data_IF_984915002361
#
_entry.id   IF_984915002361
#
_cell.length_a   1.000
_cell.length_b   1.000
_cell.length_c   1.000
_cell.angle_alpha   90.00
_cell.angle_beta   90.00
_cell.angle_gamma   90.00
#
_symmetry.space_group_name_H-M   'P 1'
#
loop_
_entity.id
_entity.type
_entity.pdbx_description
1 polymer ?
#
# COMPACT_ATOMS: atom_id res chain seq x y z
N UNK A 1 -14.59 24.02 60.13
CA UNK A 1 -14.09 25.93 59.70
C UNK A 1 -13.04 25.31 58.55
N UNK A 2 -13.05 26.46 57.10
CA UNK A 2 -11.83 25.97 55.79
C UNK A 2 -10.35 26.14 56.55
N UNK A 3 -9.69 26.00 56.48
CA UNK A 3 -8.37 26.27 56.53
C UNK A 3 -7.94 26.83 55.87
N UNK A 4 -7.62 28.26 55.87
CA UNK A 4 -7.60 29.08 54.71
C UNK A 4 -6.06 29.25 54.10
N UNK A 5 -5.35 28.30 54.83
CA UNK A 5 -3.75 28.21 54.60
C UNK A 5 -3.43 27.25 55.52
N UNK A 6 -2.54 25.96 55.04
CA UNK A 6 -2.34 24.86 55.13
C UNK A 6 -0.31 24.88 55.95
N UNK A 7 0.41 24.44 56.36
CA UNK A 7 2.00 24.96 56.55
C UNK A 7 2.49 24.18 55.46
N UNK A 8 1.88 22.91 54.71
CA UNK A 8 2.71 22.60 53.42
C UNK A 8 2.47 24.22 52.38
N UNK A 9 1.39 24.47 52.24
CA UNK A 9 1.42 26.06 51.04
C UNK A 9 2.20 27.07 51.98
N UNK A 10 2.54 27.34 53.09
CA UNK A 10 3.29 28.40 53.72
C UNK A 10 4.82 27.80 53.52
N UNK A 11 4.95 26.77 53.52
CA UNK A 11 6.46 26.39 53.38
C UNK A 11 6.93 26.58 51.91
N UNK A 12 6.15 25.84 50.51
CA UNK A 12 5.99 26.03 49.40
C UNK A 12 6.33 27.70 49.16
N UNK A 13 5.38 28.20 49.74
CA UNK A 13 5.15 29.74 49.61
C UNK A 13 6.56 30.75 49.84
N UNK A 14 7.41 30.29 51.19
CA UNK A 14 8.55 30.99 51.65
C UNK A 14 9.37 30.34 50.47
N UNK A 15 9.92 29.12 50.26
CA UNK A 15 10.38 28.72 49.07
C UNK A 15 10.54 29.03 47.54
N UNK A 16 9.58 29.49 47.61
CA UNK A 16 9.06 30.33 45.99
C UNK A 16 9.46 31.70 46.12
N UNK A 17 9.03 32.46 47.45
CA UNK A 17 9.15 33.44 47.42
C UNK A 17 10.55 34.25 48.48
N UNK A 18 11.96 33.46 48.80
CA UNK A 18 12.28 33.37 49.66
C UNK A 18 12.18 34.89 50.39
N UNK A 19 13.60 35.77 50.60
CA UNK A 19 13.76 36.55 51.77
C UNK A 19 12.74 37.61 51.41
N UNK A 20 11.85 37.84 50.20
CA UNK A 20 11.20 38.54 49.96
C UNK A 20 10.11 38.93 50.91
N UNK A 21 9.85 37.74 51.51
CA UNK A 21 8.44 37.92 52.35
C UNK A 21 8.70 37.42 54.20
N UNK A 22 9.42 37.54 54.58
CA UNK A 22 10.17 37.72 55.31
C UNK A 22 11.91 37.42 56.31
N UNK A 23 12.41 36.82 57.08
CA UNK A 23 13.55 36.99 57.46
C UNK A 23 14.07 35.45 57.25
N UNK A 24 13.13 34.84 57.08
CA UNK A 24 13.56 33.06 57.09
C UNK A 24 13.34 32.44 58.27
N UNK A 25 12.83 33.00 59.19
CA UNK A 25 12.25 32.78 60.56
C UNK A 25 10.16 33.01 60.72
N UNK A 26 10.58 34.44 60.61
CA UNK A 26 9.39 35.18 60.64
C UNK A 26 8.56 35.58 59.56
N UNK A 27 7.41 36.08 58.75
CA UNK A 27 6.77 36.60 57.64
C UNK A 27 6.49 37.86 58.07
N UNK A 28 6.85 39.01 57.19
CA UNK A 28 6.28 40.20 57.07
C UNK A 28 5.10 39.78 56.54
N UNK A 29 3.25 39.98 56.73
CA UNK A 29 2.30 39.68 56.97
C UNK A 29 1.78 40.95 55.24
N UNK A 30 2.24 42.06 55.36
CA UNK A 30 2.23 42.87 54.12
C UNK A 30 3.44 42.68 53.01
N UNK A 31 4.65 41.89 53.27
CA UNK A 31 4.86 41.89 52.16
C UNK A 31 4.62 40.81 51.09
N UNK A 32 3.96 39.61 52.68
CA UNK A 32 3.59 38.01 51.98
C UNK A 32 2.30 38.63 50.88
N UNK A 33 0.90 39.34 51.59
CA UNK A 33 -0.11 39.42 51.08
C UNK A 33 0.49 40.37 49.16
N UNK A 34 1.46 41.43 49.28
CA UNK A 34 1.62 42.25 48.08
C UNK A 34 2.33 41.13 47.03
N UNK A 35 3.50 40.16 47.63
CA UNK A 35 3.48 38.76 46.85
C UNK A 35 2.46 37.77 46.11
N UNK A 36 1.52 37.72 47.21
CA UNK A 36 0.16 36.61 46.61
C UNK A 36 -0.47 37.52 45.81
N UNK A 37 -0.40 39.33 45.36
CA UNK A 37 -1.16 39.68 44.70
C UNK A 37 -0.33 39.77 43.33
N UNK A 38 1.19 40.08 43.42
CA UNK A 38 1.86 40.18 42.00
C UNK A 38 1.39 38.20 41.50
N UNK A 39 1.48 37.62 42.10
CA UNK A 39 1.68 36.47 41.74
C UNK A 39 0.19 35.55 40.74
N UNK A 40 -0.99 36.70 41.23
CA UNK A 40 -2.29 36.03 41.19
C UNK A 40 -2.45 37.12 40.03
N UNK A 41 -1.67 38.55 40.03
CA UNK A 41 -2.06 39.26 38.57
C UNK A 41 -0.72 39.18 37.72
N UNK A 42 0.22 37.97 37.55
CA UNK A 42 1.33 37.72 37.28
C UNK A 42 0.77 37.12 35.44
N UNK A 43 1.17 37.39 34.56
CA UNK A 43 0.10 36.97 32.95
C UNK A 43 0.43 35.19 32.89
N UNK A 44 -0.63 34.90 33.10
CA UNK A 44 -0.45 32.96 32.41
C UNK A 44 1.20 32.89 31.92
N UNK A 45 1.92 31.84 31.91
CA UNK A 45 2.90 31.85 30.71
C UNK A 45 1.83 30.85 29.80
N UNK A 46 1.95 32.11 28.59
CA UNK A 46 1.87 31.49 27.31
C UNK A 46 2.38 29.99 26.79
N UNK A 47 1.43 28.84 26.63
CA UNK A 47 2.04 27.96 25.62
C UNK A 47 2.88 28.03 24.80
N UNK A 48 3.77 27.62 25.14
CA UNK A 48 4.98 27.58 23.98
C UNK A 48 4.38 26.93 22.57
N UNK A 49 3.80 27.53 21.50
CA UNK A 49 3.64 27.32 20.26
C UNK A 49 1.96 27.02 19.76
N UNK A 50 1.69 27.02 19.29
CA UNK A 50 -0.16 26.66 18.74
C UNK A 50 -0.08 25.32 19.21
N UNK A 51 -1.33 24.88 20.51
CA UNK A 51 -1.62 23.19 20.99
C UNK A 51 -2.00 22.69 19.94
N UNK A 52 -2.25 23.54 18.09
CA UNK A 52 -3.38 22.70 17.33
C UNK A 52 -2.02 22.21 16.68
N UNK A 53 -1.37 23.12 16.13
CA UNK A 53 -0.03 22.60 15.14
C UNK A 53 0.93 21.53 15.87
N UNK A 54 0.99 21.22 17.20
CA UNK A 54 1.22 20.15 17.75
C UNK A 54 0.23 19.07 18.08
N UNK A 55 -0.86 18.77 17.90
CA UNK A 55 -1.54 17.62 17.67
C UNK A 55 -1.65 17.26 16.06
N UNK A 56 -1.91 18.63 15.32
CA UNK A 56 -1.78 18.22 13.86
C UNK A 56 -0.40 17.18 13.36
N UNK A 57 0.80 17.81 14.21
CA UNK A 57 1.91 17.03 13.58
C UNK A 57 2.06 15.66 14.22
N UNK A 58 1.25 15.23 15.36
CA UNK A 58 1.51 13.63 15.83
C UNK A 58 0.75 13.15 14.89
N UNK A 59 -0.40 13.78 14.68
CA UNK A 59 -1.53 12.78 13.51
C UNK A 59 -0.78 12.78 12.46
N UNK A 60 -0.22 13.52 11.82
CA UNK A 60 0.91 13.92 10.75
C UNK A 60 1.97 12.32 10.77
N UNK A 61 2.98 12.67 11.97
CA UNK A 61 4.10 11.58 12.32
C UNK A 61 3.27 9.77 12.45
N UNK A 62 1.90 9.87 13.40
CA UNK A 62 1.23 8.95 12.90
C UNK A 62 0.71 8.45 11.74
N UNK A 63 -0.07 9.05 11.28
CA UNK A 63 -0.31 8.52 9.56
C UNK A 63 1.13 8.38 8.91
N UNK A 64 1.89 8.90 9.28
CA UNK A 64 3.18 8.97 7.99
C UNK A 64 3.37 7.22 8.52
N UNK A 65 3.80 7.11 9.60
CA UNK A 65 4.04 6.02 10.11
C UNK A 65 3.41 4.82 9.95
N UNK A 66 1.69 4.77 10.35
CA UNK A 66 0.99 3.66 9.63
C UNK A 66 1.52 3.02 8.26
N UNK A 67 1.54 4.59 7.32
CA UNK A 67 1.35 4.63 5.61
C UNK A 67 3.18 3.93 5.54
N UNK A 68 3.54 3.93 5.66
CA UNK A 68 5.30 2.97 5.97
C UNK A 68 5.02 2.05 6.62
N UNK A 69 4.23 1.42 7.65
CA UNK A 69 3.87 0.08 7.80
C UNK A 69 3.05 -0.47 7.03
N UNK A 70 2.43 -0.19 6.23
CA UNK A 70 2.08 -0.60 5.10
C UNK A 70 2.42 -0.66 3.94
N UNK A 71 3.48 -0.39 3.32
CA UNK A 71 4.02 -0.07 2.05
C UNK A 71 5.12 -1.29 2.22
N UNK A 72 5.73 -1.70 3.34
CA UNK A 72 6.29 -2.64 3.57
C UNK A 72 5.51 -3.98 3.50
N UNK A 73 5.80 -4.49 1.95
CA UNK A 73 5.08 -5.94 1.78
C UNK A 73 6.09 -7.22 2.16
N UNK A 74 7.50 -6.55 3.09
CA UNK A 74 8.25 -8.41 3.51
C UNK A 74 9.29 -8.18 2.20
N UNK A 75 10.11 -9.19 2.45
CA UNK A 75 10.67 -9.61 1.33
C UNK A 75 10.40 -10.11 0.19
N UNK A 76 10.83 -9.85 -0.93
CA UNK A 76 9.99 -10.84 -2.20
C UNK A 76 10.58 -12.45 -2.15
N UNK A 77 9.59 -13.38 -2.34
CA UNK A 77 9.60 -14.64 -2.45
C UNK A 77 10.80 -15.15 -3.34
N UNK A 78 11.63 -16.20 -3.70
CA UNK A 78 12.41 -16.91 -4.36
C UNK A 78 11.39 -17.17 -5.38
N UNK A 79 11.44 -17.01 -6.91
CA UNK A 79 11.12 -17.81 -7.88
C UNK A 79 11.41 -19.47 -7.52
N UNK A 80 10.32 -20.08 -7.55
CA UNK A 80 10.20 -21.75 -7.08
C UNK A 80 10.53 -22.60 -8.23
N UNK A 81 10.38 -22.32 -9.48
CA UNK A 81 10.84 -23.50 -10.09
C UNK A 81 11.23 -22.46 -11.71
N UNK A 82 12.45 -21.91 -11.82
CA UNK A 82 13.00 -21.42 -12.48
C UNK A 82 12.92 -21.64 -14.38
N UNK A 83 13.06 -22.97 -13.98
CA UNK A 83 12.90 -23.80 -15.28
C UNK A 83 11.41 -24.09 -16.36
N UNK A 84 10.92 -23.82 -15.09
CA UNK A 84 9.39 -23.73 -15.51
C UNK A 84 8.56 -22.16 -16.34
N UNK A 85 9.69 -21.29 -15.67
CA UNK A 85 9.27 -19.92 -15.72
C UNK A 85 10.16 -19.32 -16.85
N UNK A 86 11.57 -19.95 -17.36
CA UNK A 86 12.13 -20.06 -18.51
C UNK A 86 11.96 -20.99 -19.87
N UNK A 87 11.07 -21.54 -19.61
CA UNK A 87 10.47 -22.62 -20.45
C UNK A 87 9.17 -21.98 -21.02
N UNK A 88 8.48 -21.40 -19.87
CA UNK A 88 7.24 -20.47 -20.43
C UNK A 88 7.49 -18.99 -20.92
N UNK A 89 8.77 -18.38 -20.78
CA UNK A 89 9.24 -17.33 -21.34
C UNK A 89 9.15 -17.83 -23.20
N UNK A 90 9.72 -18.97 -23.58
CA UNK A 90 10.01 -19.46 -25.07
C UNK A 90 8.63 -20.22 -25.43
N UNK A 91 7.64 -20.72 -24.91
CA UNK A 91 6.63 -21.97 -25.38
C UNK A 91 5.44 -20.76 -24.80
N UNK A 92 4.57 -20.21 -25.64
CA UNK A 92 2.78 -19.76 -25.29
C UNK A 92 2.31 -20.82 -24.79
N UNK A 93 2.15 -21.76 -25.83
CA UNK A 93 1.60 -23.24 -25.51
C UNK A 93 1.63 -23.40 -23.93
N UNK A 94 2.88 -23.78 -23.62
CA UNK A 94 2.85 -24.57 -22.43
C UNK A 94 3.11 -23.15 -21.37
N UNK A 95 3.13 -21.80 -21.30
CA UNK A 95 2.40 -20.79 -20.63
C UNK A 95 1.17 -20.71 -20.07
N UNK A 96 0.26 -21.41 -21.66
CA UNK A 96 -1.08 -21.74 -21.27
C UNK A 96 -1.80 -22.92 -20.38
N UNK A 97 -0.84 -24.32 -20.80
CA UNK A 97 -1.25 -25.33 -20.21
C UNK A 97 -0.92 -25.19 -18.64
N UNK A 98 0.60 -24.90 -18.41
CA UNK A 98 1.26 -24.84 -17.31
C UNK A 98 0.29 -23.98 -16.25
N UNK A 99 0.20 -22.69 -16.32
CA UNK A 99 -0.25 -21.57 -15.47
C UNK A 99 -1.89 -21.80 -15.78
N UNK A 100 -2.48 -22.14 -16.55
CA UNK A 100 -3.95 -21.98 -16.69
C UNK A 100 -4.90 -23.02 -16.77
N UNK A 101 -4.51 -24.30 -16.50
CA UNK A 101 -5.19 -25.77 -16.70
C UNK A 101 -6.73 -25.79 -17.01
N UNK A 102 -7.47 -24.56 -16.02
CA UNK A 102 -8.54 -24.61 -15.89
C UNK A 102 -8.95 -23.91 -17.12
N UNK A 103 -8.78 -23.08 -17.95
CA UNK A 103 -8.92 -22.78 -18.66
C UNK A 103 -8.85 -22.98 -20.39
N UNK A 104 -7.48 -23.94 -20.23
CA UNK A 104 -6.89 -24.20 -21.21
C UNK A 104 -7.29 -25.91 -21.05
N UNK A 105 -8.31 -26.64 -20.30
CA UNK A 105 -8.35 -28.08 -20.40
C UNK A 105 -8.69 -28.96 -21.42
N UNK A 106 -9.01 -28.26 -22.76
CA UNK A 106 -9.76 -28.84 -23.90
C UNK A 106 -8.11 -28.84 -24.86
N UNK A 107 -8.33 -30.16 -25.73
CA UNK A 107 -7.13 -30.58 -26.85
C UNK A 107 -6.95 -29.60 -27.72
N UNK A 108 -5.63 -28.94 -28.02
CA UNK A 108 -5.29 -27.74 -29.10
C UNK A 108 -6.08 -28.93 -30.39
N UNK A 109 -6.50 -27.74 -31.49
CA UNK A 109 -6.51 -27.75 -32.71
C UNK A 109 -5.30 -27.61 -33.45
N UNK A 110 -5.69 -27.97 -34.71
CA UNK A 110 -4.67 -27.38 -36.02
C UNK A 110 -4.76 -25.80 -36.34
N UNK A 111 -5.84 -24.85 -35.84
CA UNK A 111 -5.89 -24.16 -36.06
C UNK A 111 -5.77 -23.18 -34.21
N UNK A 112 -5.59 -23.82 -33.51
CA UNK A 112 -4.83 -23.11 -32.43
C UNK A 112 -3.38 -23.44 -32.73
N UNK A 113 -2.49 -24.07 -33.10
CA UNK A 113 -1.39 -23.99 -33.35
C UNK A 113 -1.18 -22.73 -34.35
N UNK A 114 -1.47 -22.64 -35.25
CA UNK A 114 -1.43 -21.35 -36.35
C UNK A 114 -1.94 -19.95 -35.33
N UNK A 115 -2.76 -20.07 -34.54
CA UNK A 115 -2.82 -18.79 -34.11
C UNK A 115 -1.83 -18.56 -32.67
N UNK A 116 -1.49 -19.70 -32.07
CA UNK A 116 0.01 -19.47 -30.84
C UNK A 116 0.85 -19.04 -31.90
N UNK A 117 1.76 -19.32 -32.75
CA UNK A 117 2.71 -18.61 -33.95
C UNK A 117 2.64 -17.55 -33.74
N UNK A 118 1.39 -17.23 -34.69
CA UNK A 118 0.95 -15.74 -34.29
C UNK A 118 1.11 -14.81 -33.34
N UNK A 119 0.48 -15.65 -32.86
CA UNK A 119 0.95 -14.19 -30.97
C UNK A 119 1.98 -14.40 -30.58
N UNK A 120 2.53 -15.25 -30.42
CA UNK A 120 4.27 -15.32 -30.28
C UNK A 120 4.62 -14.06 -30.73
N UNK A 121 4.95 -14.46 -32.25
CA UNK A 121 5.68 -13.45 -33.22
C UNK A 121 5.39 -12.00 -32.90
N UNK A 122 3.90 -12.07 -32.99
CA UNK A 122 3.21 -11.06 -32.40
C UNK A 122 3.66 -9.80 -31.04
N UNK A 123 3.65 -10.97 -30.18
CA UNK A 123 4.01 -10.33 -28.45
C UNK A 123 5.67 -10.04 -28.66
N UNK A 124 6.35 -10.99 -29.00
CA UNK A 124 7.95 -10.90 -29.13
C UNK A 124 8.50 -9.80 -30.23
N UNK A 125 8.05 -9.85 -31.54
CA UNK A 125 8.56 -9.21 -32.44
C UNK A 125 7.76 -7.82 -32.85
N UNK A 126 6.54 -7.66 -32.23
CA UNK A 126 5.61 -6.99 -32.77
C UNK A 126 5.37 -7.59 -33.98
N UNK A 127 4.87 -6.34 -35.06
CA UNK A 127 3.33 -6.70 -35.99
C UNK A 127 2.27 -7.26 -35.93
N UNK A 128 1.77 -6.43 -37.25
CA UNK A 128 -0.12 -6.38 -37.30
C UNK A 128 -0.41 -7.73 -37.97
N UNK A 129 -1.48 -8.53 -36.88
CA UNK A 129 -2.24 -9.90 -37.16
C UNK A 129 -3.69 -9.65 -37.53
N UNK A 130 -4.40 -10.08 -37.80
CA UNK A 130 -5.97 -10.09 -38.00
C UNK A 130 -6.38 -11.78 -38.30
N UNK A 131 -6.97 -12.64 -37.06
CA UNK A 131 -7.37 -13.86 -37.49
C UNK A 131 -8.66 -14.23 -37.03
N UNK A 132 -9.63 -14.38 -37.87
CA UNK A 132 -10.98 -15.02 -37.35
C UNK A 132 -10.81 -16.30 -37.12
N UNK A 133 -11.28 -16.94 -35.77
CA UNK A 133 -11.93 -18.48 -35.71
C UNK A 133 -13.24 -18.06 -35.35
N UNK A 134 -13.92 -19.43 -35.67
CA UNK A 134 -15.36 -19.51 -35.00
C UNK A 134 -15.34 -19.14 -33.16
N UNK A 135 -17.14 -19.13 -33.25
CA UNK A 135 -17.53 -18.98 -31.90
C UNK A 135 -17.17 -20.12 -31.36
N UNK A 136 -16.89 -19.83 -29.92
CA UNK A 136 -16.38 -20.92 -28.81
C UNK A 136 -14.75 -21.83 -28.45
N UNK A 137 -14.14 -21.28 -29.61
CA UNK A 137 -13.14 -22.02 -30.03
C UNK A 137 -11.79 -21.54 -29.27
N UNK A 138 -12.68 -20.49 -27.90
CA UNK A 138 -11.12 -20.12 -26.59
C UNK A 138 -10.45 -18.44 -27.10
N UNK A 139 -10.99 -17.63 -28.07
CA UNK A 139 -10.21 -16.73 -28.61
C UNK A 139 -10.13 -15.48 -28.24
N UNK A 140 -10.88 -15.23 -26.76
CA UNK A 140 -10.89 -14.26 -25.89
C UNK A 140 -9.90 -14.69 -24.83
N UNK A 141 -10.51 -16.25 -24.18
CA UNK A 141 -9.35 -16.46 -23.61
C UNK A 141 -7.82 -16.62 -24.17
N UNK A 142 -7.72 -16.93 -25.27
CA UNK A 142 -5.68 -16.61 -25.65
C UNK A 142 -5.58 -15.75 -26.02
N UNK A 143 -6.28 -14.81 -26.23
CA UNK A 143 -5.88 -13.13 -26.18
C UNK A 143 -5.57 -12.45 -24.90
N UNK A 144 -6.81 -12.85 -23.43
CA UNK A 144 -6.22 -12.74 -22.55
C UNK A 144 -4.98 -13.41 -21.93
N UNK A 145 -4.70 -14.55 -21.86
CA UNK A 145 -4.04 -15.26 -21.77
C UNK A 145 -2.22 -14.75 -22.22
N UNK A 146 -2.42 -13.97 -23.85
CA UNK A 146 -1.15 -13.18 -24.66
C UNK A 146 -0.72 -11.64 -24.14
N UNK A 147 -2.14 -11.45 -23.57
CA UNK A 147 -1.51 -10.22 -22.53
C UNK A 147 -1.24 -10.41 -21.44
N UNK A 148 -1.16 -11.73 -20.32
CA UNK A 148 -0.60 -11.74 -18.86
C UNK A 148 0.61 -12.43 -19.71
N UNK A 149 1.11 -13.46 -20.42
CA UNK A 149 2.11 -13.61 -20.79
C UNK A 149 3.18 -12.49 -21.36
N UNK A 150 2.95 -11.37 -22.54
CA UNK A 150 3.53 -10.31 -22.45
C UNK A 150 3.73 -9.11 -21.36
N UNK A 151 2.53 -9.01 -20.18
CA UNK A 151 2.92 -8.59 -19.01
C UNK A 151 4.51 -9.47 -18.30
N UNK A 152 3.92 -10.30 -18.01
CA UNK A 152 4.85 -11.13 -17.22
C UNK A 152 5.86 -11.33 -17.50
N UNK A 153 6.80 -11.54 -18.98
CA UNK A 153 7.88 -11.59 -19.30
C UNK A 153 8.32 -10.21 -19.98
N UNK A 154 7.73 -9.32 -20.03
CA UNK A 154 7.86 -7.83 -20.17
C UNK A 154 8.08 -7.54 -21.84
N UNK A 155 7.56 -8.40 -22.74
CA UNK A 155 7.78 -8.03 -24.30
C UNK A 155 6.98 -7.21 -24.93
N UNK A 156 6.32 -6.54 -23.96
CA UNK A 156 5.77 -4.96 -24.46
C UNK A 156 5.83 -4.15 -23.17
N UNK A 157 6.05 -3.04 -23.17
CA UNK A 157 6.13 -1.89 -22.12
C UNK A 157 4.82 -1.48 -21.90
N UNK A 158 3.78 -1.32 -22.88
CA UNK A 158 2.78 -1.48 -22.44
C UNK A 158 1.49 -2.22 -23.31
N UNK A 159 0.82 -3.48 -22.93
CA UNK A 159 -0.20 -3.94 -23.36
C UNK A 159 -1.69 -4.07 -22.91
N UNK A 160 -2.65 -3.30 -23.92
CA UNK A 160 -3.99 -2.89 -24.28
C UNK A 160 -4.66 -3.48 -24.87
N UNK A 161 -5.99 -4.33 -24.11
CA UNK A 161 -6.73 -5.71 -24.61
C UNK A 161 -7.95 -4.63 -24.55
N UNK A 162 -8.63 -4.59 -26.20
CA UNK A 162 -9.77 -4.39 -26.92
C UNK A 162 -11.09 -5.42 -26.81
N UNK A 163 -12.26 -4.80 -26.22
CA UNK A 163 -13.08 -5.74 -26.18
C UNK A 163 -14.44 -5.18 -27.30
N UNK A 164 -15.24 -5.97 -28.09
CA UNK A 164 -16.25 -5.38 -28.52
C UNK A 164 -17.44 -3.83 -27.32
N UNK A 165 -17.55 -4.62 -26.26
CA UNK A 165 -18.33 -3.49 -25.50
C UNK A 165 -17.34 -3.45 -23.57
N UNK A 166 -17.64 -2.27 -23.64
CA UNK A 166 -16.72 -1.77 -22.03
C UNK A 166 -17.24 -2.59 -21.04
N UNK A 167 -18.56 -3.42 -20.92
CA UNK A 167 -18.87 -4.59 -19.72
C UNK A 167 -18.00 -5.71 -20.04
N UNK A 168 -17.39 -6.00 -21.31
CA UNK A 168 -16.77 -7.24 -21.48
C UNK A 168 -15.52 -6.79 -21.38
N UNK A 169 -14.83 -5.47 -21.62
CA UNK A 169 -13.60 -5.21 -21.23
C UNK A 169 -13.24 -5.65 -20.07
N UNK A 170 -14.23 -4.75 -19.16
CA UNK A 170 -14.36 -5.01 -16.87
C UNK A 170 -14.40 -6.38 -17.10
N UNK A 171 -15.13 -7.38 -18.50
CA UNK A 171 -15.13 -9.30 -16.82
C UNK A 171 -13.57 -9.47 -18.08
N UNK A 172 -12.90 -9.04 -18.70
CA UNK A 172 -11.81 -9.42 -19.51
C UNK A 172 -10.80 -9.06 -18.37
N UNK A 173 -10.80 -7.99 -17.76
CA UNK A 173 -9.67 -7.60 -17.05
C UNK A 173 -10.35 -7.78 -15.22
N UNK A 174 -10.91 -8.07 -15.24
CA UNK A 174 -11.34 -8.89 -13.81
C UNK A 174 -11.19 -10.32 -13.88
N UNK A 175 -11.24 -11.21 -14.83
CA UNK A 175 -10.53 -12.27 -15.00
C UNK A 175 -9.04 -12.34 -14.78
N UNK A 176 -8.29 -11.25 -15.31
CA UNK A 176 -6.99 -11.63 -15.31
C UNK A 176 -6.33 -10.82 -13.37
N UNK A 177 -7.23 -9.90 -12.81
CA UNK A 177 -7.02 -9.67 -11.82
C UNK A 177 -7.17 -11.00 -10.49
N UNK A 178 -8.72 -11.48 -11.49
CA UNK A 178 -8.74 -12.98 -10.64
C UNK A 178 -7.38 -14.17 -10.52
N UNK A 179 -6.40 -14.21 -11.81
CA UNK A 179 -5.55 -15.25 -12.03
C UNK A 179 -4.82 -15.09 -11.27
N UNK A 180 -4.36 -13.18 -11.38
CA UNK A 180 -3.25 -12.62 -10.30
C UNK A 180 -3.39 -13.12 -8.87
N UNK A 181 -4.44 -13.07 -8.25
CA UNK A 181 -5.18 -12.84 -6.94
C UNK A 181 -5.01 -14.65 -6.32
N UNK A 182 -5.34 -15.32 -7.30
CA UNK A 182 -5.79 -17.10 -6.81
C UNK A 182 -4.82 -17.74 -7.72
N UNK A 183 -3.82 -17.57 -8.37
CA UNK A 183 -3.26 -18.63 -9.14
C UNK A 183 -1.69 -18.73 -8.80
N UNK A 184 -1.62 -20.13 -7.89
CA UNK A 184 -0.65 -20.06 -7.02
C UNK A 184 0.49 -20.06 -7.77
N UNK A 185 0.34 -21.02 -9.14
CA UNK A 185 1.88 -21.17 -10.15
C UNK A 185 2.57 -19.73 -10.58
N UNK A 186 1.65 -18.94 -10.60
CA UNK A 186 1.94 -17.71 -11.36
C UNK A 186 2.73 -16.80 -9.81
N UNK A 187 1.55 -17.11 -8.82
CA UNK A 187 3.19 -16.50 -7.51
C UNK A 187 4.07 -17.30 -7.17
N UNK A 188 4.32 -18.28 -7.08
CA UNK A 188 5.49 -19.30 -7.13
C UNK A 188 6.75 -19.02 -8.19
N UNK A 189 6.20 -18.67 -9.45
CA UNK A 189 7.14 -18.12 -10.53
C UNK A 189 7.19 -16.78 -10.67
N UNK A 190 6.57 -15.93 -10.70
CA UNK A 190 6.16 -14.41 -10.81
C UNK A 190 6.31 -13.43 -9.66
N UNK A 191 7.23 -13.70 -8.55
CA UNK A 191 6.82 -12.82 -7.61
C UNK A 191 7.05 -11.91 -7.62
N UNK A 192 8.05 -11.55 -8.28
CA UNK A 192 8.19 -9.91 -8.31
C UNK A 192 6.81 -9.19 -9.32
N UNK A 193 5.66 -10.01 -9.63
CA UNK A 193 4.65 -8.79 -9.99
C UNK A 193 3.83 -9.23 -9.80
N UNK A 194 3.33 -10.63 -9.18
CA UNK A 194 2.37 -11.44 -8.19
C UNK A 194 2.23 -11.23 -6.74
N UNK A 195 3.28 -11.21 -5.90
CA UNK A 195 3.34 -10.86 -4.42
C UNK A 195 2.83 -9.65 -4.21
N UNK A 196 3.51 -8.40 -4.91
CA UNK A 196 2.63 -7.42 -4.13
C UNK A 196 1.33 -7.15 -4.66
N UNK A 197 0.88 -7.37 -5.78
CA UNK A 197 -0.43 -7.91 -5.97
C UNK A 197 -1.50 -8.16 -5.10
N UNK A 198 -1.28 -9.56 -4.90
CA UNK A 198 -1.15 -10.71 -3.25
C UNK A 198 -1.76 -9.96 -2.13
N UNK A 199 -0.18 -8.82 -1.77
CA UNK A 199 -0.44 -8.14 -0.34
C UNK A 199 -1.40 -7.28 -0.11
N UNK A 200 -2.05 -6.49 -1.16
CA UNK A 200 -2.90 -5.51 -1.81
C UNK A 200 -4.30 -6.15 -0.89
N UNK A 201 -4.18 -7.57 -1.24
CA UNK A 201 -5.62 -8.18 -0.56
C UNK A 201 -6.97 -7.04 -0.93
N UNK A 202 -6.88 -7.00 -2.12
CA UNK A 202 -8.02 -6.26 -3.11
C UNK A 202 -8.90 -4.85 -1.96
N UNK A 203 -7.74 -4.28 -1.46
CA UNK A 203 -8.07 -3.11 -0.94
C UNK A 203 -7.10 -2.26 -1.57
N UNK A 204 -7.79 -1.33 -2.21
CA UNK A 204 -7.68 -0.50 -3.15
C UNK A 204 -6.40 0.58 -2.47
N UNK A 205 -7.42 1.29 -1.40
CA UNK A 205 -6.02 2.46 -0.44
C UNK A 205 -5.26 1.85 -0.36
N UNK A 206 -4.58 0.54 -0.23
CA UNK A 206 -3.03 0.25 -0.02
C UNK A 206 -2.48 0.49 -1.38
N UNK A 207 -2.80 1.08 -2.79
CA UNK A 207 -2.08 1.44 -3.67
C UNK A 207 -1.29 2.81 -3.59
N UNK A 208 -2.31 3.98 -3.29
CA UNK A 208 -1.90 5.20 -3.28
C UNK A 208 -0.67 5.27 -2.37
N UNK A 209 0.49 4.49 -2.55
CA UNK A 209 1.86 4.90 -1.31
C UNK A 209 3.03 4.56 -2.43
N UNK A 210 2.98 3.90 -3.91
CA UNK A 210 3.67 3.91 -4.74
C UNK A 210 4.56 5.59 -5.17
N UNK A 211 5.34 5.92 -4.71
CA UNK A 211 6.03 7.28 -5.18
C UNK A 211 6.98 6.31 -5.78
#
# INVERSE_FOLDING_TARGET
MAEVINERQLHRHRTRAGLNIGDGSTIDLLRYVAWLVLIRHAPAPEPEGDPYEVLKERARARNLALSQAGRDIGELPAVVNPERKARAADDFRFFCEAYFPTAFYLPWSPDHFKVIAKIERAVRSGGLFAHAMPRGSGKSTLTTAAAVWAMLFGWSPFVSLIAASADRARSLLDNIKTWFETNQLLLDDFPEAIFPIRKLGRITNRQQGQT
#
